data_IF_470052723769
#
_entry.id   IF_470052723769
#
_cell.length_a   1.000
_cell.length_b   1.000
_cell.length_c   1.000
_cell.angle_alpha   90.00
_cell.angle_beta   90.00
_cell.angle_gamma   90.00
#
_symmetry.space_group_name_H-M   'P 1'
#
loop_
_entity.id
_entity.type
_entity.pdbx_description
1 polymer ?
#
# COMPACT_ATOMS: atom_id res chain seq x y z
N UNK A 1 -34.35 40.09 -19.62
CA UNK A 1 -34.24 39.29 -20.04
C UNK A 1 -34.59 38.03 -18.95
N UNK A 2 -35.27 37.79 -18.63
CA UNK A 2 -35.84 36.47 -17.76
C UNK A 2 -35.46 35.26 -18.59
N UNK A 3 -34.41 34.71 -18.33
CA UNK A 3 -33.91 33.39 -18.83
C UNK A 3 -34.64 32.02 -17.95
N UNK A 4 -35.64 32.34 -18.30
CA UNK A 4 -36.49 30.60 -17.61
C UNK A 4 -35.77 29.55 -18.20
N UNK A 5 -34.64 29.35 -17.30
CA UNK A 5 -33.80 28.14 -17.35
C UNK A 5 -35.56 26.71 -17.40
N UNK A 6 -34.91 25.91 -18.59
CA UNK A 6 -35.77 25.00 -18.67
C UNK A 6 -35.81 23.70 -17.81
N UNK A 7 -36.47 23.77 -16.45
CA UNK A 7 -35.86 22.38 -15.40
C UNK A 7 -35.87 21.25 -16.02
N UNK A 8 -35.74 20.71 -17.64
CA UNK A 8 -35.63 19.34 -17.85
C UNK A 8 -34.57 19.52 -18.44
N UNK A 9 -33.81 20.53 -18.89
CA UNK A 9 -32.17 20.45 -19.22
C UNK A 9 -31.45 20.23 -17.97
N UNK A 10 -31.71 20.70 -16.54
CA UNK A 10 -30.85 20.05 -15.35
C UNK A 10 -31.27 18.85 -14.65
N UNK A 11 -32.42 18.43 -15.00
CA UNK A 11 -32.40 16.92 -14.54
C UNK A 11 -31.64 15.80 -15.72
N UNK A 12 -31.58 16.56 -16.59
CA UNK A 12 -30.24 15.50 -17.58
C UNK A 12 -29.23 15.46 -17.06
N UNK A 13 -28.86 17.12 -16.78
CA UNK A 13 -27.00 16.92 -16.21
C UNK A 13 -27.01 16.50 -14.79
N UNK A 14 -28.07 16.22 -14.26
CA UNK A 14 -27.90 15.58 -12.72
C UNK A 14 -28.04 14.16 -13.36
N UNK A 15 -28.83 13.61 -14.25
CA UNK A 15 -28.60 12.15 -14.34
C UNK A 15 -27.26 12.26 -14.79
N UNK A 16 -27.00 12.75 -16.00
CA UNK A 16 -25.30 12.26 -16.17
C UNK A 16 -24.38 12.28 -15.48
N UNK A 17 -24.18 13.34 -14.53
CA UNK A 17 -23.35 13.26 -13.52
C UNK A 17 -23.62 12.02 -12.58
N UNK A 18 -24.57 11.90 -12.08
CA UNK A 18 -24.55 10.66 -11.75
C UNK A 18 -24.04 8.98 -12.05
N UNK A 19 -24.28 8.89 -13.72
CA UNK A 19 -23.63 8.30 -14.57
C UNK A 19 -22.35 8.15 -14.33
N UNK A 20 -21.50 9.14 -14.28
CA UNK A 20 -20.37 9.51 -14.07
C UNK A 20 -19.50 9.37 -12.65
N UNK A 21 -20.28 9.85 -12.14
CA UNK A 21 -19.93 9.29 -10.21
C UNK A 21 -20.32 7.72 -10.02
N UNK A 22 -21.37 7.06 -10.42
CA UNK A 22 -20.84 5.68 -10.46
C UNK A 22 -19.64 5.10 -11.11
N UNK A 23 -19.89 5.20 -12.87
CA UNK A 23 -18.54 4.79 -12.98
C UNK A 23 -17.41 5.43 -12.78
N UNK A 24 -16.91 6.69 -12.26
CA UNK A 24 -16.00 6.74 -11.84
C UNK A 24 -15.38 6.36 -10.60
N UNK A 25 -16.39 5.60 -9.55
CA UNK A 25 -15.95 5.37 -8.00
C UNK A 25 -15.51 3.46 -8.52
N UNK A 26 -16.57 3.07 -9.75
CA UNK A 26 -16.29 1.92 -9.85
C UNK A 26 -14.82 1.81 -10.90
N UNK A 27 -14.31 2.54 -11.27
CA UNK A 27 -12.83 2.47 -11.86
C UNK A 27 -11.75 2.65 -10.86
N UNK A 28 -11.73 3.58 -9.62
CA UNK A 28 -10.98 3.96 -8.69
C UNK A 28 -10.98 3.02 -7.47
N UNK A 29 -12.24 1.67 -7.49
CA UNK A 29 -11.76 1.14 -6.57
C UNK A 29 -11.27 -0.19 -6.94
N UNK A 30 -11.34 -0.44 -8.27
CA UNK A 30 -9.85 -1.19 -9.08
C UNK A 30 -8.81 -0.93 -8.63
N UNK A 31 -8.76 0.50 -9.08
CA UNK A 31 -7.34 1.04 -8.55
C UNK A 31 -6.45 0.59 -7.81
N UNK A 32 -7.41 1.31 -6.26
CA UNK A 32 -7.54 0.97 -5.40
C UNK A 32 -6.85 -0.63 -4.69
N UNK A 33 -7.45 -1.68 -4.89
CA UNK A 33 -7.54 -2.78 -4.89
C UNK A 33 -6.40 -3.23 -5.60
N UNK A 34 -5.99 -2.89 -6.59
CA UNK A 34 -4.94 -3.20 -7.32
C UNK A 34 -3.50 -2.83 -6.83
N UNK A 35 -3.43 -1.55 -6.20
CA UNK A 35 -2.62 -0.77 -5.42
C UNK A 35 -2.24 -1.77 -4.06
N UNK A 36 -3.46 -2.26 -3.09
CA UNK A 36 -3.35 -2.72 -2.04
C UNK A 36 -2.47 -4.19 -2.30
N UNK A 37 -3.51 -5.03 -3.71
CA UNK A 37 -2.45 -6.31 -4.03
C UNK A 37 -1.31 -6.15 -4.35
N UNK A 38 -0.65 -5.26 -4.81
CA UNK A 38 0.41 -4.83 -5.27
C UNK A 38 1.67 -4.54 -3.97
N UNK A 39 0.96 -3.67 -3.15
CA UNK A 39 2.00 -3.04 -1.68
C UNK A 39 1.81 -4.77 -0.97
N UNK A 40 0.86 -5.57 -0.97
CA UNK A 40 0.54 -6.20 0.09
C UNK A 40 1.96 -7.76 -0.69
N UNK A 41 1.82 -8.18 -2.18
CA UNK A 41 2.93 -8.54 -2.78
C UNK A 41 4.09 -8.15 -2.06
N UNK A 42 4.26 -6.97 -2.70
CA UNK A 42 5.94 -6.11 -1.93
C UNK A 42 6.53 -6.27 -0.68
N UNK A 43 5.24 -6.58 -0.09
CA UNK A 43 5.18 -6.80 1.50
C UNK A 43 5.92 -7.98 1.97
N UNK A 44 5.24 -9.16 1.31
CA UNK A 44 5.24 -10.74 1.41
C UNK A 44 6.65 -11.07 0.86
N UNK A 45 7.12 -10.20 -0.53
CA UNK A 45 8.45 -10.76 -1.18
C UNK A 45 9.80 -9.87 -0.28
N UNK A 46 9.41 -8.78 0.47
CA UNK A 46 10.43 -7.81 1.70
C UNK A 46 10.44 -9.08 2.70
N UNK A 47 9.79 -9.87 3.26
CA UNK A 47 9.87 -10.38 4.12
C UNK A 47 10.62 -12.21 3.88
N UNK A 48 10.42 -12.58 3.05
CA UNK A 48 10.88 -13.62 2.30
C UNK A 48 12.33 -13.34 2.00
N UNK A 49 12.80 -12.47 1.62
CA UNK A 49 13.75 -11.81 1.42
C UNK A 49 14.79 -11.37 2.23
N UNK A 50 14.04 -10.80 3.59
CA UNK A 50 14.81 -10.82 4.43
C UNK A 50 15.07 -12.04 5.84
N UNK A 51 14.37 -12.78 5.72
CA UNK A 51 14.24 -14.15 6.45
C UNK A 51 15.30 -15.27 5.10
N UNK A 52 15.51 -15.38 4.09
CA UNK A 52 16.51 -15.52 3.30
C UNK A 52 17.41 -15.16 4.16
N UNK A 53 17.97 -13.62 4.06
CA UNK A 53 19.24 -13.22 4.28
C UNK A 53 19.44 -13.58 5.53
N UNK A 54 18.73 -13.37 6.90
CA UNK A 54 18.84 -14.47 8.25
C UNK A 54 19.23 -15.52 8.14
N UNK A 55 18.63 -16.46 7.57
CA UNK A 55 19.47 -17.84 7.43
C UNK A 55 20.81 -17.37 6.94
N UNK A 56 20.97 -16.88 5.75
CA UNK A 56 22.53 -17.02 5.46
C UNK A 56 23.08 -16.67 6.30
N UNK A 57 22.82 -15.22 6.82
CA UNK A 57 23.53 -15.06 8.42
C UNK A 57 24.25 -15.89 9.15
N UNK A 58 22.77 -16.85 9.49
CA UNK A 58 23.00 -17.96 10.74
C UNK A 58 24.00 -18.84 10.19
N UNK A 59 24.09 -19.19 9.19
CA UNK A 59 24.95 -20.26 7.98
C UNK A 59 26.91 -19.28 8.79
N UNK A 60 27.09 -17.86 7.84
CA UNK A 60 27.95 -17.61 7.96
C UNK A 60 28.68 -17.24 9.01
N UNK A 61 28.17 -16.99 10.27
CA UNK A 61 28.11 -16.77 11.84
C UNK A 61 28.44 -15.17 11.87
N UNK A 62 27.77 -14.32 10.98
CA UNK A 62 28.22 -12.92 10.29
C UNK A 62 27.21 -11.87 11.26
N UNK A 63 27.26 -10.98 11.80
CA UNK A 63 25.79 -10.51 12.10
C UNK A 63 25.06 -9.49 10.96
N UNK A 64 23.48 -9.29 10.77
CA UNK A 64 22.98 -8.68 10.03
C UNK A 64 22.58 -7.17 10.59
N UNK A 65 22.88 -6.44 9.91
CA UNK A 65 22.35 -5.05 10.25
C UNK A 65 21.60 -4.27 9.21
N UNK A 66 20.57 -3.45 10.08
CA UNK A 66 19.13 -3.15 9.38
C UNK A 66 19.55 -1.61 9.71
N UNK A 67 19.16 -0.73 9.00
CA UNK A 67 19.26 1.07 8.82
C UNK A 67 17.82 1.47 9.22
N UNK A 68 16.99 1.45 9.91
CA UNK A 68 15.62 2.05 9.85
C UNK A 68 15.19 3.22 9.50
N UNK A 69 14.19 3.69 9.51
CA UNK A 69 14.14 5.17 8.78
C UNK A 69 13.96 6.29 9.46
N UNK A 70 14.71 6.01 10.30
CA UNK A 70 15.25 7.45 11.26
C UNK A 70 16.65 7.06 10.88
N UNK A 71 17.56 6.41 10.61
CA UNK A 71 19.21 6.16 10.28
C UNK A 71 19.86 5.50 11.48
N UNK A 72 18.64 4.72 12.42
CA UNK A 72 19.03 3.87 13.90
C UNK A 72 19.50 2.94 12.85
N UNK A 73 20.73 2.22 13.21
CA UNK A 73 21.28 0.72 12.67
C UNK A 73 20.99 -0.12 14.29
N UNK A 74 20.50 -1.41 13.60
CA UNK A 74 19.61 -2.46 14.35
C UNK A 74 20.66 -3.28 14.08
N UNK A 75 21.15 -4.16 14.79
CA UNK A 75 21.74 -5.19 15.14
C UNK A 75 20.78 -6.40 14.99
N UNK A 76 20.60 -7.49 13.46
CA UNK A 76 19.67 -8.27 14.12
C UNK A 76 20.32 -9.89 14.26
N UNK A 77 19.83 -10.03 16.00
CA UNK A 77 21.03 -11.00 16.45
C UNK A 77 19.99 -12.38 16.55
N UNK A 78 18.42 -12.23 16.52
CA UNK A 78 17.75 -13.27 17.00
C UNK A 78 16.55 -13.11 15.60
N UNK A 79 15.46 -14.62 15.83
CA UNK A 79 14.30 -14.19 14.75
C UNK A 79 13.19 -13.61 15.30
N UNK A 80 13.24 -13.26 16.60
CA UNK A 80 12.18 -12.04 16.86
C UNK A 80 12.25 -10.46 16.81
N UNK A 81 13.64 -10.31 17.20
CA UNK A 81 13.92 -8.41 16.56
C UNK A 81 14.07 -8.59 15.25
N UNK A 82 14.19 -9.47 14.23
CA UNK A 82 13.69 -9.64 12.59
C UNK A 82 12.35 -9.28 12.38
N UNK A 83 11.32 -10.09 13.21
CA UNK A 83 9.99 -9.70 13.10
C UNK A 83 9.47 -8.43 13.39
N UNK A 84 10.21 -7.90 14.42
CA UNK A 84 9.38 -6.45 15.19
C UNK A 84 9.85 -5.63 13.48
N UNK A 85 11.71 -5.84 13.21
CA UNK A 85 11.79 -4.95 12.14
C UNK A 85 11.07 -5.10 10.60
N UNK A 86 10.47 -6.24 11.11
CA UNK A 86 9.41 -6.46 9.51
C UNK A 86 7.93 -5.61 10.02
N UNK A 87 7.24 -5.82 11.31
CA UNK A 87 5.97 -4.98 11.73
C UNK A 87 5.95 -3.39 11.41
N UNK A 88 7.52 -3.20 11.38
CA UNK A 88 8.00 -2.19 11.63
C UNK A 88 7.93 -1.21 9.98
N UNK A 89 8.29 -2.17 8.99
CA UNK A 89 8.93 -1.64 7.61
C UNK A 89 7.36 -2.13 7.45
N UNK A 90 6.72 -2.81 7.27
CA UNK A 90 5.39 -3.04 6.65
C UNK A 90 4.27 -2.67 6.93
N UNK A 91 4.20 -1.99 8.19
CA UNK A 91 2.85 -1.20 8.22
C UNK A 91 2.62 0.23 7.73
N UNK A 92 3.51 1.10 6.39
CA UNK A 92 3.17 1.55 5.59
C UNK A 92 2.48 0.89 4.30
N UNK A 93 2.48 -0.29 4.26
CA UNK A 93 1.74 -1.13 3.41
C UNK A 93 0.34 -2.24 3.28
N UNK A 94 -0.12 -1.91 5.03
CA UNK A 94 -0.73 -2.48 5.60
C UNK A 94 -1.98 -1.13 6.14
#
# INVERSE_FOLDING_TARGET
MRNKLKPKWFFCFIIFFLVLLIYGNHLLKEGIEKLTDMRRTEAVEFMDDGRKKYRMMQYAGANMEYTDSEGNIRVIETEPVLLDIYDEAIKPYI
#
